data_IF_434377607563
#
_entry.id   IF_434377607563
#
_cell.length_a   1.000
_cell.length_b   1.000
_cell.length_c   1.000
_cell.angle_alpha   90.00
_cell.angle_beta   90.00
_cell.angle_gamma   90.00
#
_symmetry.space_group_name_H-M   'P 1'
#
loop_
_entity.id
_entity.type
_entity.pdbx_description
1 polymer ?
#
# COMPACT_ATOMS: atom_id res chain seq x y z
N UNK A 1 0.33 -28.28 24.03
CA UNK A 1 0.38 -28.28 22.69
C UNK A 1 0.64 -26.80 22.28
N UNK A 2 1.92 -27.14 21.42
CA UNK A 2 2.89 -26.01 21.05
C UNK A 2 2.07 -25.35 19.85
N UNK A 3 0.96 -24.21 19.85
CA UNK A 3 0.49 -23.57 18.49
C UNK A 3 1.93 -22.57 17.78
N UNK A 4 2.42 -23.41 17.30
CA UNK A 4 3.17 -22.52 16.42
C UNK A 4 2.91 -23.10 15.14
N UNK A 5 1.59 -21.90 15.06
CA UNK A 5 1.55 -21.57 13.38
C UNK A 5 1.92 -20.20 13.59
N UNK A 6 2.97 -20.15 12.46
CA UNK A 6 3.90 -19.48 11.96
C UNK A 6 2.84 -18.28 11.17
N UNK A 7 2.42 -17.35 12.20
CA UNK A 7 1.38 -15.84 11.84
C UNK A 7 1.87 -15.64 10.81
N UNK A 8 1.69 -15.89 9.33
CA UNK A 8 2.48 -15.22 8.64
C UNK A 8 1.85 -13.82 8.14
N UNK A 9 2.51 -12.56 7.86
CA UNK A 9 2.31 -11.52 7.01
C UNK A 9 1.76 -11.41 5.94
N UNK A 10 0.94 -10.78 5.30
CA UNK A 10 0.54 -10.62 3.53
C UNK A 10 0.62 -9.16 3.50
N UNK A 11 0.64 -8.67 1.97
CA UNK A 11 0.45 -7.21 1.66
C UNK A 11 -0.77 -7.25 1.37
N UNK A 12 -1.29 -6.49 2.57
CA UNK A 12 -2.50 -5.47 2.03
C UNK A 12 -2.51 -4.65 0.84
N UNK A 13 -1.47 -4.29 1.02
CA UNK A 13 -1.35 -2.67 0.33
C UNK A 13 0.17 -2.30 -0.32
N UNK A 14 0.25 -2.16 -1.52
CA UNK A 14 1.31 -2.20 -2.29
C UNK A 14 1.38 -0.50 -3.09
N UNK A 15 2.26 0.25 -2.79
CA UNK A 15 2.17 1.25 -3.74
C UNK A 15 3.68 1.12 -4.36
N UNK A 16 3.72 1.45 -6.14
CA UNK A 16 5.42 1.41 -6.71
C UNK A 16 4.86 1.80 -7.82
N UNK A 17 6.13 2.97 -7.74
CA UNK A 17 5.99 3.72 -8.72
C UNK A 17 7.93 3.03 -9.75
N UNK A 18 8.13 3.75 -11.30
CA UNK A 18 9.27 3.78 -11.96
C UNK A 18 9.48 4.51 -12.59
N UNK A 19 10.72 5.20 -12.94
CA UNK A 19 11.03 6.36 -13.69
C UNK A 19 11.76 5.37 -14.99
N UNK A 20 11.03 5.84 -16.56
CA UNK A 20 11.64 5.31 -17.80
C UNK A 20 12.25 6.93 -18.56
N UNK A 21 13.73 7.20 -18.48
CA UNK A 21 14.12 7.91 -18.66
C UNK A 21 14.05 8.51 -20.30
N UNK A 22 14.12 7.31 -20.94
CA UNK A 22 13.79 7.37 -22.50
C UNK A 22 12.60 8.29 -23.06
N UNK A 23 11.10 7.97 -21.98
CA UNK A 23 10.00 8.10 -21.77
C UNK A 23 9.15 7.41 -23.13
N UNK A 24 8.72 7.99 -23.81
CA UNK A 24 7.57 7.34 -25.12
C UNK A 24 7.09 6.23 -24.53
N UNK A 25 6.46 6.13 -23.10
CA UNK A 25 5.23 5.41 -22.38
C UNK A 25 4.18 6.02 -23.21
N UNK A 26 2.65 5.20 -23.37
CA UNK A 26 1.15 5.63 -23.45
C UNK A 26 1.41 6.29 -22.20
N UNK A 27 0.51 7.10 -22.57
CA UNK A 27 -0.59 8.21 -21.37
C UNK A 27 -1.51 7.11 -20.86
N UNK A 28 -1.69 7.19 -19.43
CA UNK A 28 -2.15 6.27 -18.69
C UNK A 28 -3.03 6.55 -17.73
N UNK A 29 -4.09 7.37 -17.80
CA UNK A 29 -4.96 8.21 -16.94
C UNK A 29 -6.44 8.28 -17.19
N UNK A 30 -7.20 8.59 -16.40
CA UNK A 30 -8.40 8.78 -16.46
C UNK A 30 -9.03 10.11 -17.62
N UNK A 31 -8.35 10.86 -17.37
CA UNK A 31 -8.07 12.36 -18.30
C UNK A 31 -6.63 12.86 -18.48
N UNK A 32 -6.62 13.64 -19.98
CA UNK A 32 -5.20 14.25 -19.90
C UNK A 32 -5.11 15.62 -19.32
N UNK A 33 -4.19 16.28 -18.61
CA UNK A 33 -4.05 17.92 -18.03
C UNK A 33 -3.04 18.15 -19.36
N UNK A 34 -3.40 19.10 -19.78
CA UNK A 34 -2.33 20.14 -20.36
C UNK A 34 -2.37 21.29 -19.62
N UNK A 35 -0.97 21.76 -19.92
CA UNK A 35 -0.79 23.26 -18.94
C UNK A 35 -0.61 23.95 -20.07
N UNK A 36 -0.29 25.44 -19.98
CA UNK A 36 0.30 26.49 -21.04
C UNK A 36 0.77 27.21 -19.66
N UNK A 37 2.22 27.42 -20.11
CA UNK A 37 2.94 28.91 -19.19
C UNK A 37 2.32 30.09 -19.55
N UNK A 38 1.55 30.43 -19.02
CA UNK A 38 0.86 32.20 -18.67
C UNK A 38 2.06 33.48 -19.03
N UNK A 39 3.36 33.21 -19.08
CA UNK A 39 3.97 34.37 -19.28
C UNK A 39 4.51 33.82 -20.92
N UNK A 40 5.13 32.95 -21.18
CA UNK A 40 5.83 32.53 -22.49
C UNK A 40 4.84 31.71 -23.43
N UNK A 41 3.10 31.71 -23.02
CA UNK A 41 2.41 30.76 -23.60
C UNK A 41 2.60 29.35 -24.40
N UNK A 42 3.54 28.85 -24.13
CA UNK A 42 4.12 27.17 -24.20
C UNK A 42 3.56 26.40 -23.53
N UNK A 43 3.57 25.58 -24.57
CA UNK A 43 2.92 23.99 -24.04
C UNK A 43 3.48 23.05 -22.97
N UNK A 44 3.07 23.25 -21.16
CA UNK A 44 3.92 22.30 -20.88
C UNK A 44 3.66 20.99 -21.34
N UNK A 45 4.55 19.86 -20.34
CA UNK A 45 4.72 18.89 -20.72
C UNK A 45 2.99 17.89 -20.20
N UNK A 46 2.79 17.73 -21.06
CA UNK A 46 1.08 16.84 -20.46
C UNK A 46 1.15 15.86 -18.95
N UNK A 47 0.47 16.17 -18.43
CA UNK A 47 0.24 14.95 -17.18
C UNK A 47 -1.21 14.63 -17.11
N UNK A 48 -1.43 13.18 -16.50
CA UNK A 48 -2.54 12.35 -16.11
C UNK A 48 -2.97 12.45 -14.92
N UNK A 49 -4.65 12.40 -14.62
CA UNK A 49 -4.75 11.89 -13.32
C UNK A 49 -4.74 10.47 -12.99
N UNK A 50 -4.93 10.41 -12.11
CA UNK A 50 -5.09 9.04 -11.57
C UNK A 50 -6.51 7.98 -12.47
N UNK A 51 -6.17 6.84 -12.88
CA UNK A 51 -7.01 5.84 -13.24
C UNK A 51 -7.77 4.73 -12.33
N UNK A 52 -8.87 4.50 -11.85
CA UNK A 52 -9.35 3.65 -11.26
C UNK A 52 -9.71 2.44 -11.78
N UNK A 53 -9.37 1.28 -11.98
CA UNK A 53 -9.09 -0.28 -12.40
C UNK A 53 -10.16 -0.91 -11.14
N UNK A 54 -11.40 -1.10 -11.64
CA UNK A 54 -12.40 -2.11 -10.85
C UNK A 54 -12.06 -3.77 -11.18
N UNK A 55 -11.52 -4.62 -10.16
CA UNK A 55 -11.47 -6.10 -10.35
C UNK A 55 -12.64 -6.49 -9.61
N UNK A 56 -12.93 -8.10 -9.88
CA UNK A 56 -13.55 -8.63 -9.23
C UNK A 56 -14.06 -8.45 -7.53
N UNK A 57 -15.00 -8.23 -7.30
CA UNK A 57 -15.24 -8.23 -5.80
C UNK A 57 -14.73 -7.26 -5.28
N UNK A 58 -15.35 -6.17 -6.05
CA UNK A 58 -15.04 -4.86 -5.65
C UNK A 58 -13.98 -3.96 -5.47
N UNK A 59 -12.56 -4.91 -6.41
CA UNK A 59 -11.45 -4.56 -5.73
C UNK A 59 -11.22 -3.68 -6.60
N UNK A 60 -10.19 -2.37 -5.86
CA UNK A 60 -9.77 -1.30 -6.73
C UNK A 60 -8.01 -1.10 -6.54
N UNK A 61 -7.61 -0.82 -7.86
CA UNK A 61 -6.39 -0.53 -8.16
C UNK A 61 -6.29 1.17 -9.13
N UNK A 62 -5.48 1.42 -8.58
CA UNK A 62 -5.41 2.77 -9.20
C UNK A 62 -3.93 2.24 -10.33
N UNK A 63 -4.05 3.14 -11.56
CA UNK A 63 -3.08 3.42 -12.45
C UNK A 63 -2.58 4.11 -13.09
N UNK A 64 -1.39 5.06 -13.39
CA UNK A 64 -1.11 6.42 -13.86
C UNK A 64 -0.01 6.07 -14.58
N UNK A 65 0.25 6.56 -15.80
CA UNK A 65 1.16 7.01 -16.23
C UNK A 65 1.29 8.38 -17.00
N UNK A 66 2.36 8.81 -17.01
CA UNK A 66 2.45 10.68 -18.09
C UNK A 66 3.24 10.67 -19.18
N UNK A 67 3.54 9.30 -19.29
CA UNK A 67 4.90 8.59 -20.46
C UNK A 67 6.16 8.92 -19.96
N UNK A 68 6.71 8.88 -18.92
CA UNK A 68 7.95 8.72 -18.17
C UNK A 68 7.93 8.21 -16.88
N UNK A 69 6.79 8.40 -15.98
CA UNK A 69 6.65 7.52 -14.71
C UNK A 69 5.30 6.70 -15.26
N UNK A 70 5.45 5.02 -14.22
CA UNK A 70 4.63 4.33 -14.05
C UNK A 70 4.13 4.11 -12.86
N UNK A 71 2.79 4.49 -12.00
CA UNK A 71 2.53 4.02 -10.78
C UNK A 71 1.42 3.32 -10.99
N UNK A 72 1.27 2.31 -9.95
CA UNK A 72 0.53 0.96 -9.32
C UNK A 72 0.30 1.32 -8.11
N UNK A 73 -0.94 1.53 -7.36
CA UNK A 73 -1.29 1.54 -6.41
C UNK A 73 -2.41 0.53 -5.81
N UNK A 74 -2.35 -0.01 -4.51
CA UNK A 74 -4.28 -0.43 -3.85
C UNK A 74 -3.64 -1.91 -3.10
N UNK A 75 -4.30 -2.45 -3.36
CA UNK A 75 -4.25 -4.06 -2.57
C UNK A 75 -4.21 -5.12 -3.49
N UNK A 76 -3.11 -5.31 -4.10
CA UNK A 76 -2.67 -6.68 -4.72
C UNK A 76 -3.33 -7.90 -4.40
N UNK A 77 -2.89 -8.22 -2.96
CA UNK A 77 -3.70 -9.47 -2.48
C UNK A 77 -5.25 -9.88 -2.67
N UNK A 78 -5.77 -8.55 -2.43
CA UNK A 78 -7.38 -8.62 -2.93
C UNK A 78 -7.79 -8.66 -4.77
N UNK A 79 -6.77 -8.42 -5.41
CA UNK A 79 -7.27 -8.18 -7.01
C UNK A 79 -7.71 -9.23 -7.39
N UNK A 80 -9.23 -9.36 -7.94
CA UNK A 80 -9.89 -10.45 -8.57
C UNK A 80 -10.10 -11.52 -7.69
N UNK A 81 -9.86 -11.95 -6.51
CA UNK A 81 -10.16 -12.58 -5.51
C UNK A 81 -11.58 -12.38 -4.65
N UNK A 82 -11.93 -13.64 -4.30
CA UNK A 82 -13.03 -13.65 -3.54
C UNK A 82 -12.93 -13.37 -2.34
N UNK A 83 -12.07 -14.19 -1.55
CA UNK A 83 -11.41 -14.48 -0.14
C UNK A 83 -10.16 -13.46 0.26
N UNK A 84 -11.07 -12.53 1.15
CA UNK A 84 -10.08 -11.28 1.72
C UNK A 84 -9.70 -11.81 2.74
N UNK A 85 -8.98 -13.17 3.07
CA UNK A 85 -8.36 -13.45 4.61
C UNK A 85 -6.95 -13.81 4.59
N UNK A 86 -6.70 -14.33 3.31
CA UNK A 86 -5.36 -14.85 3.32
C UNK A 86 -5.19 -13.69 1.63
N UNK A 87 -3.79 -13.37 2.17
CA UNK A 87 -2.96 -12.49 0.71
C UNK A 87 -1.54 -12.92 0.51
N UNK A 88 -0.77 -12.15 -0.87
CA UNK A 88 0.17 -12.44 -1.22
C UNK A 88 1.35 -12.18 0.10
N UNK A 89 2.08 -12.97 0.39
CA UNK A 89 3.22 -13.32 1.34
C UNK A 89 4.77 -12.41 0.84
N UNK A 90 4.96 -12.06 -0.08
CA UNK A 90 5.77 -11.99 -1.28
C UNK A 90 5.74 -10.75 -1.59
N UNK A 91 6.55 -9.92 -2.40
CA UNK A 91 6.65 -8.58 -2.87
C UNK A 91 6.31 -9.46 -4.76
N UNK A 92 7.58 -10.08 -4.51
CA UNK A 92 7.92 -10.49 -6.21
C UNK A 92 6.14 -11.07 -6.64
N UNK A 93 5.39 -11.93 -5.62
CA UNK A 93 4.10 -12.15 -6.28
C UNK A 93 2.93 -11.01 -6.71
N UNK A 94 3.40 -9.75 -5.54
CA UNK A 94 2.49 -8.74 -5.83
C UNK A 94 2.56 -8.11 -7.02
N UNK A 95 4.16 -7.53 -7.39
CA UNK A 95 4.56 -6.95 -8.66
C UNK A 95 3.79 -7.36 -9.52
N UNK A 96 3.99 -9.42 -9.58
CA UNK A 96 3.58 -9.69 -10.97
C UNK A 96 1.74 -9.45 -11.15
N UNK A 97 0.87 -9.37 -9.51
CA UNK A 97 -0.21 -8.88 -10.00
C UNK A 97 0.05 -7.86 -10.53
N UNK A 98 0.33 -6.84 -10.77
CA UNK A 98 0.91 -5.73 -10.64
C UNK A 98 1.29 -5.71 -12.71
N UNK A 99 1.93 -6.41 -12.72
CA UNK A 99 2.83 -6.53 -14.38
C UNK A 99 1.69 -6.67 -15.38
N UNK A 100 0.78 -8.02 -14.69
CA UNK A 100 -0.37 -8.10 -15.25
C UNK A 100 -1.65 -7.32 -15.30
N UNK A 101 -1.43 -6.07 -14.82
CA UNK A 101 -2.20 -4.97 -14.97
C UNK A 101 -1.30 -4.44 -16.20
N UNK A 102 -0.27 -3.74 -16.21
CA UNK A 102 -0.01 -2.83 -17.12
C UNK A 102 0.41 -3.55 -18.55
N UNK A 103 0.65 -4.40 -18.28
CA UNK A 103 0.30 -5.41 -19.76
C UNK A 103 -0.90 -5.11 -21.03
N UNK A 104 -1.72 -5.04 -20.18
CA UNK A 104 -2.95 -4.45 -20.70
C UNK A 104 -2.79 -3.12 -21.08
N UNK A 105 -2.04 -2.34 -20.91
CA UNK A 105 -2.04 -1.12 -21.24
C UNK A 105 -0.24 -0.61 -22.31
N UNK A 106 -0.06 -1.86 -22.32
CA UNK A 106 1.48 -1.97 -23.01
C UNK A 106 2.56 -0.71 -22.85
N UNK A 107 2.50 -0.80 -21.17
CA UNK A 107 3.22 -0.53 -20.30
C UNK A 107 3.99 -1.27 -20.08
N UNK A 108 5.65 -1.16 -19.25
CA UNK A 108 6.76 -2.14 -19.39
C UNK A 108 6.31 -2.38 -18.16
N UNK A 109 6.89 -3.42 -17.67
CA UNK A 109 6.82 -4.47 -15.98
C UNK A 109 7.55 -3.40 -15.16
N UNK A 110 7.40 -3.71 -14.04
CA UNK A 110 8.21 -2.87 -12.96
C UNK A 110 9.52 -4.00 -12.88
N UNK A 111 10.83 -3.68 -12.49
CA UNK A 111 12.15 -4.62 -12.53
C UNK A 111 12.71 -4.12 -11.35
N UNK A 112 13.24 -5.12 -10.66
CA UNK A 112 13.95 -5.06 -9.21
C UNK A 112 15.19 -4.08 -9.37
N UNK A 113 15.40 -2.96 -8.46
CA UNK A 113 16.01 -2.26 -8.64
C UNK A 113 17.37 -2.71 -8.75
N UNK A 114 18.80 -2.42 -9.32
CA UNK A 114 19.91 -3.05 -9.04
C UNK A 114 21.18 -1.87 -8.93
N UNK A 115 20.73 -0.71 -9.12
CA UNK A 115 21.95 0.40 -8.74
C UNK A 115 21.37 1.59 -7.84
N UNK A 116 21.75 1.91 -7.13
CA UNK A 116 21.06 3.09 -6.65
C UNK A 116 22.59 4.03 -6.33
N UNK A 117 22.30 5.48 -7.03
CA UNK A 117 22.86 6.37 -7.27
C UNK A 117 22.27 7.88 -5.99
N UNK A 118 22.83 8.76 -5.85
CA UNK A 118 22.59 10.19 -5.18
C UNK A 118 22.62 10.63 -6.41
N UNK A 119 21.04 11.71 -6.21
CA UNK A 119 20.90 12.94 -6.83
C UNK A 119 21.91 14.14 -6.78
N UNK A 120 22.51 14.51 -7.43
CA UNK A 120 22.70 16.15 -7.00
C UNK A 120 21.84 16.78 -6.97
N UNK A 121 22.09 17.62 -5.15
CA UNK A 121 21.14 18.69 -4.65
C UNK A 121 22.13 19.69 -4.36
N UNK A 122 21.53 20.92 -4.22
CA UNK A 122 21.79 21.97 -3.68
C UNK A 122 22.45 21.76 -2.39
N UNK A 123 23.47 22.83 -2.47
CA UNK A 123 24.44 22.75 -1.38
C UNK A 123 23.49 23.42 0.20
N UNK A 124 23.76 22.33 1.14
CA UNK A 124 23.25 21.95 1.94
C UNK A 124 21.26 21.25 2.38
N UNK A 125 21.15 20.62 1.30
CA UNK A 125 19.86 20.31 1.08
C UNK A 125 20.72 18.04 1.05
N UNK A 126 19.91 17.59 2.11
CA UNK A 126 19.15 16.27 1.62
C UNK A 126 19.65 15.81 0.38
N UNK A 127 20.46 14.74 0.25
CA UNK A 127 20.76 14.21 -1.28
C UNK A 127 19.61 13.24 -1.40
N UNK A 128 18.82 12.70 -2.44
CA UNK A 128 17.65 11.80 -1.90
C UNK A 128 18.45 10.90 -3.58
N UNK A 129 18.29 9.49 -3.48
CA UNK A 129 18.62 7.96 -4.09
C UNK A 129 17.61 8.19 -5.57
N UNK A 130 18.74 7.53 -6.83
CA UNK A 130 17.59 7.37 -7.75
C UNK A 130 17.77 6.07 -8.03
N UNK A 131 17.35 5.05 -8.08
CA UNK A 131 17.55 3.52 -8.57
C UNK A 131 17.07 3.99 -10.17
N UNK A 132 17.88 2.48 -10.86
CA UNK A 132 16.77 2.22 -12.00
C UNK A 132 16.40 1.22 -12.44
N UNK A 133 15.23 1.00 -11.07
CA UNK A 133 14.13 0.52 -10.97
C UNK A 133 12.79 0.62 -10.27
N UNK A 134 12.00 -0.30 -10.06
CA UNK A 134 10.83 0.11 -9.52
C UNK A 134 10.99 0.64 -7.90
N UNK A 135 10.47 1.77 -7.63
CA UNK A 135 10.73 1.81 -5.77
C UNK A 135 9.22 2.07 -5.50
N UNK A 136 9.44 1.10 -4.55
CA UNK A 136 8.18 1.13 -2.95
C UNK A 136 8.00 2.22 -2.14
N UNK A 137 7.03 3.23 -3.21
CA UNK A 137 6.88 4.30 -2.13
C UNK A 137 5.68 4.26 -0.78
N UNK A 138 5.60 3.08 -0.57
CA UNK A 138 4.41 2.23 0.46
C UNK A 138 4.00 1.43 0.69
N UNK A 139 4.02 -0.09 1.63
CA UNK A 139 3.90 -1.12 2.47
C UNK A 139 2.65 -0.77 3.43
N UNK A 140 1.92 -1.78 3.36
CA UNK A 140 1.06 -2.24 4.66
C UNK A 140 1.17 -3.90 4.52
N UNK A 141 1.81 -4.28 5.82
CA UNK A 141 1.75 -5.62 5.95
C UNK A 141 0.77 -6.03 7.19
N UNK A 142 0.04 -6.73 6.47
CA UNK A 142 -1.22 -7.46 7.67
C UNK A 142 -0.91 -8.73 8.25
N UNK A 143 -1.51 -8.90 9.67
CA UNK A 143 -1.57 -10.05 9.96
C UNK A 143 -3.09 -10.37 10.54
N UNK A 144 -3.26 -11.46 10.44
CA UNK A 144 -5.25 -11.18 11.36
C UNK A 144 -4.48 -12.53 12.30
N UNK A 145 -5.46 -11.98 13.30
CA UNK A 145 -5.54 -12.63 14.56
C UNK A 145 -6.69 -12.82 14.95
N UNK A 146 -6.79 -13.74 15.81
CA UNK A 146 -7.61 -14.79 16.86
C UNK A 146 -7.61 -14.38 17.96
N UNK A 147 -9.18 -14.06 18.88
CA UNK A 147 -9.79 -13.85 19.62
C UNK A 147 -10.85 -14.55 20.46
N UNK A 148 -10.60 -14.96 21.26
CA UNK A 148 -12.26 -15.56 22.31
C UNK A 148 -13.45 -14.24 21.73
N UNK A 149 -14.43 -14.58 21.44
CA UNK A 149 -15.58 -13.69 20.95
C UNK A 149 -15.93 -12.93 21.59
N UNK A 150 -16.31 -11.77 21.82
CA UNK A 150 -16.22 -10.68 23.13
C UNK A 150 -15.23 -10.15 23.22
N UNK A 151 -13.80 -10.69 23.17
CA UNK A 151 -12.36 -10.58 23.68
C UNK A 151 -11.98 -9.24 22.94
N UNK A 152 -12.59 -8.87 21.65
CA UNK A 152 -11.75 -8.03 20.98
C UNK A 152 -11.62 -6.98 21.75
N UNK A 153 -12.17 -5.99 22.16
CA UNK A 153 -12.09 -4.85 22.95
C UNK A 153 -11.12 -4.73 24.22
N UNK A 154 -11.43 -6.10 25.07
CA UNK A 154 -10.01 -6.41 26.24
C UNK A 154 -9.08 -6.51 25.58
N UNK A 155 -9.06 -7.00 24.31
CA UNK A 155 -7.23 -7.39 23.77
C UNK A 155 -6.68 -6.07 23.50
N UNK A 156 -7.69 -5.51 22.96
CA UNK A 156 -6.79 -4.31 21.83
C UNK A 156 -6.76 -3.68 23.34
N UNK A 157 -7.73 -3.20 24.25
CA UNK A 157 -7.19 -2.37 25.72
C UNK A 157 -6.17 -2.48 26.38
N UNK A 158 -5.90 -3.97 26.34
CA UNK A 158 -4.46 -4.78 27.08
C UNK A 158 -3.31 -4.09 26.08
N UNK A 159 -3.94 -4.40 25.13
CA UNK A 159 -2.37 -3.93 23.86
C UNK A 159 -1.90 -2.82 23.95
N UNK A 160 -2.74 -1.44 24.45
CA UNK A 160 -3.18 -0.07 24.50
C UNK A 160 -2.48 -0.22 25.60
N UNK A 161 -2.09 -0.76 26.36
CA UNK A 161 -0.87 -0.58 27.89
C UNK A 161 0.40 0.00 27.40
N UNK A 162 0.43 -0.79 26.48
CA UNK A 162 1.89 -0.66 26.05
C UNK A 162 2.48 0.14 24.93
N UNK A 163 3.81 0.51 24.88
CA UNK A 163 4.18 1.20 23.95
C UNK A 163 5.36 0.49 22.81
N UNK A 164 4.67 0.54 21.99
CA UNK A 164 5.81 -0.14 20.39
C UNK A 164 7.10 0.58 20.15
N UNK A 165 7.88 -0.08 19.65
CA UNK A 165 8.83 0.25 18.88
C UNK A 165 9.81 1.46 19.53
N UNK A 166 10.09 2.27 18.92
CA UNK A 166 10.78 3.43 19.74
C UNK A 166 10.21 4.51 20.38
N UNK A 167 9.35 3.59 21.55
CA UNK A 167 8.16 4.39 22.44
C UNK A 167 7.27 5.11 22.07
N UNK A 168 6.70 4.22 20.61
CA UNK A 168 5.57 4.86 20.08
C UNK A 168 4.53 4.60 21.17
N UNK A 169 3.81 6.09 21.27
CA UNK A 169 2.53 5.95 22.47
C UNK A 169 1.54 5.45 21.89
N UNK A 170 0.58 4.46 22.40
CA UNK A 170 -0.42 3.96 21.88
C UNK A 170 -1.99 5.27 21.96
N UNK A 171 -2.75 5.02 20.69
CA UNK A 171 -4.13 5.78 20.81
C UNK A 171 -5.09 4.68 20.69
N UNK A 172 -5.71 4.53 22.08
CA UNK A 172 -6.80 3.69 21.46
C UNK A 172 -7.89 4.65 21.69
N UNK A 173 -8.91 4.23 20.12
CA UNK A 173 -10.19 5.11 20.44
C UNK A 173 -11.41 4.83 20.97
N UNK A 174 -11.81 5.94 21.52
CA UNK A 174 -13.34 6.21 22.26
C UNK A 174 -14.00 4.66 22.05
N UNK A 175 -14.05 3.99 20.83
CA UNK A 175 -15.14 2.85 20.87
C UNK A 175 -14.37 1.81 21.28
N UNK A 176 -12.95 2.11 21.55
CA UNK A 176 -12.36 0.37 22.02
C UNK A 176 -12.15 -0.42 21.42
N UNK A 177 -12.28 -0.31 19.62
CA UNK A 177 -12.43 -1.44 19.06
C UNK A 177 -11.09 -1.28 18.03
N UNK A 178 -10.26 0.16 18.32
CA UNK A 178 -9.05 0.36 17.25
C UNK A 178 -8.06 0.93 18.24
N UNK A 179 -6.52 0.35 18.19
CA UNK A 179 -5.61 0.99 19.12
C UNK A 179 -4.28 1.50 17.81
N UNK A 180 -3.75 2.84 17.52
CA UNK A 180 -3.03 2.92 16.46
C UNK A 180 -1.55 3.22 17.29
N UNK A 181 -0.48 3.33 16.59
CA UNK A 181 0.89 3.77 17.71
C UNK A 181 1.89 4.61 16.12
N UNK A 182 2.36 5.46 16.05
CA UNK A 182 2.71 6.37 15.31
C UNK A 182 1.95 6.71 14.48
N UNK A 183 0.72 7.70 14.88
CA UNK A 183 -0.54 8.35 14.13
C UNK A 183 0.42 9.53 13.92
N UNK A 184 -0.08 9.93 12.92
CA UNK A 184 0.78 11.57 11.91
C UNK A 184 2.35 11.15 11.53
N UNK A 185 2.85 9.89 12.20
CA UNK A 185 4.35 9.20 11.30
C UNK A 185 4.15 9.41 9.37
N UNK A 186 5.03 9.64 9.60
CA UNK A 186 5.54 9.52 7.84
C UNK A 186 6.63 8.46 6.74
N UNK A 187 6.35 7.22 8.01
CA UNK A 187 7.53 6.89 8.40
C UNK A 187 7.04 5.14 8.06
N UNK A 188 6.39 5.09 9.61
CA UNK A 188 5.38 4.20 10.12
C UNK A 188 4.46 4.20 11.30
N UNK A 189 3.67 3.22 10.81
CA UNK A 189 2.10 3.31 11.22
C UNK A 189 1.18 1.87 11.66
N UNK A 190 1.55 1.72 12.75
CA UNK A 190 0.92 0.21 13.42
C UNK A 190 -0.51 0.95 13.83
N UNK A 191 -1.15 -0.33 13.12
CA UNK A 191 -2.79 -0.63 13.85
C UNK A 191 -3.49 -1.90 13.90
N UNK A 192 -4.27 -1.57 15.28
CA UNK A 192 -4.71 -2.94 15.67
C UNK A 192 -6.14 -2.79 15.75
N UNK A 193 -6.81 -3.52 15.01
CA UNK A 193 -8.55 -3.15 15.13
C UNK A 193 -9.58 -4.42 15.08
N UNK A 194 -10.43 -4.91 15.43
CA UNK A 194 -11.30 -5.66 15.45
C UNK A 194 -12.10 -5.11 13.72
N UNK A 195 -11.87 -6.76 13.20
CA UNK A 195 -12.49 -6.77 11.72
C UNK A 195 -13.78 -7.04 12.14
N UNK A 196 -14.86 -5.86 12.25
CA UNK A 196 -16.00 -6.25 12.39
C UNK A 196 -16.42 -6.94 10.83
N UNK A 197 -17.14 -8.24 11.14
CA UNK A 197 -17.66 -8.68 9.85
C UNK A 197 -18.31 -8.13 8.91
N UNK A 198 -18.33 -7.16 8.40
CA UNK A 198 -19.16 -6.66 7.45
C UNK A 198 -19.97 -7.85 6.12
N UNK A 199 -19.75 -9.10 7.10
CA UNK A 199 -20.62 -10.28 5.95
C UNK A 199 -21.51 -10.92 6.88
N UNK A 200 -22.81 -11.20 6.52
CA UNK A 200 -23.76 -11.80 7.03
C UNK A 200 -23.47 -13.06 7.13
N UNK A 201 -23.88 -13.39 8.53
CA UNK A 201 -24.52 -15.14 8.48
C UNK A 201 -23.59 -16.38 8.19
N UNK A 202 -22.68 -17.00 8.77
CA UNK A 202 -21.96 -17.94 9.29
C UNK A 202 -21.06 -18.23 9.12
N UNK A 203 -20.29 -17.90 10.95
CA UNK A 203 -19.11 -18.47 11.64
C UNK A 203 -19.17 -17.61 12.81
N UNK A 204 -20.08 -18.55 14.01
CA UNK A 204 -20.46 -18.49 15.46
C UNK A 204 -19.66 -18.66 15.78
N UNK A 205 -18.23 -18.84 16.21
CA UNK A 205 -17.23 -19.38 17.29
C UNK A 205 -16.01 -18.27 17.45
N UNK A 206 -15.73 -17.57 16.29
CA UNK A 206 -14.36 -16.74 16.68
C UNK A 206 -14.21 -15.52 15.77
N UNK A 207 -14.22 -14.41 16.80
CA UNK A 207 -13.94 -12.95 16.01
C UNK A 207 -12.66 -12.64 15.90
N UNK A 208 -12.12 -11.82 14.88
CA UNK A 208 -10.72 -11.57 14.42
C UNK A 208 -10.08 -10.49 14.41
N UNK A 209 -9.09 -10.03 14.72
CA UNK A 209 -8.42 -8.79 14.76
C UNK A 209 -7.63 -8.74 13.85
N UNK A 210 -7.10 -7.49 13.31
CA UNK A 210 -6.28 -7.27 12.76
C UNK A 210 -5.32 -6.26 12.89
N UNK A 211 -4.08 -6.55 12.86
CA UNK A 211 -3.05 -5.78 12.77
C UNK A 211 -1.99 -5.79 11.60
N UNK A 212 -2.48 -4.17 11.51
CA UNK A 212 -1.37 -3.99 10.20
C UNK A 212 -0.46 -3.20 10.25
N UNK A 213 0.69 -3.24 10.19
CA UNK A 213 1.70 -2.23 9.76
C UNK A 213 2.25 -1.45 8.53
N UNK A 214 1.85 -0.37 8.67
CA UNK A 214 2.45 0.47 7.48
C UNK A 214 3.56 1.30 7.62
N UNK A 215 4.40 1.19 6.12
CA UNK A 215 5.60 1.76 6.07
C UNK A 215 5.12 2.41 4.76
N UNK A 216 5.70 3.79 4.63
CA UNK A 216 5.92 5.02 3.85
C UNK A 216 6.86 5.59 3.33
#
# INVERSE_FOLDING_TARGET
MLLTGFYLYFIDRLFIQQDHREGGLPLVGRHVIERIDLESGEKLPPSVDQKILEGSHSTKLTIRCDGYRVRVEGNPSRWQRQDNLFGLTTLDECVEVYNHVLAKYDLPPFTKNTRLKHRQTPDGKTSSYVGNGAEITSIDWTQNLSVGQGSEQPFIRGMSSMSLGRSMKPKLYPDGYSCYWGEGSEWLLIKLYAKLLSYSVTQKRTQRIVMKVKNT
#
